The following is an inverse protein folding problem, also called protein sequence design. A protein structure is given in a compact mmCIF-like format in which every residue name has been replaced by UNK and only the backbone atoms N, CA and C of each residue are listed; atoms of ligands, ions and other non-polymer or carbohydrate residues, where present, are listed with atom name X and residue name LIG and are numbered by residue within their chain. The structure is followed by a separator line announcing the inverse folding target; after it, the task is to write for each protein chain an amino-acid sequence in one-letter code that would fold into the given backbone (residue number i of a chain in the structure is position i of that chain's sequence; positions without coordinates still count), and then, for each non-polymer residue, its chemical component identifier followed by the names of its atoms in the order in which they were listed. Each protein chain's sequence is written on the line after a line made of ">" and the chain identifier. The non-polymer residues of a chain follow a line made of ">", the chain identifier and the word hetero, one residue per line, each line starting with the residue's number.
data_IF_807074519564
#
_entry.id   IF_807074519564
#
_cell.length_a   1.000
_cell.length_b   1.000
_cell.length_c   1.000
_cell.angle_alpha   90.00
_cell.angle_beta   90.00
_cell.angle_gamma   90.00
#
_symmetry.space_group_name_H-M   'P 1'
#
loop_
_entity.id
_entity.type
_entity.pdbx_description
1 polymer ?
#
# COMPACT_ATOMS: atom_id res chain seq x y z
N UNK A 1 20.49 -28.38 34.99
CA UNK A 1 19.01 -28.51 36.05
C UNK A 1 18.57 -27.62 36.07
N UNK A 2 17.66 -27.07 35.35
CA UNK A 2 17.39 -25.55 35.31
C UNK A 2 15.98 -25.68 36.72
N UNK A 3 16.50 -24.61 38.15
CA UNK A 3 15.41 -25.15 38.62
C UNK A 3 14.21 -24.24 38.05
N UNK A 4 13.12 -25.19 38.10
CA UNK A 4 11.42 -24.42 37.90
C UNK A 4 11.17 -23.75 39.29
N UNK A 5 10.73 -22.27 39.44
CA UNK A 5 10.32 -21.64 40.34
C UNK A 5 9.29 -21.90 40.35
N UNK A 6 8.40 -22.92 40.83
CA UNK A 6 6.71 -22.70 41.07
C UNK A 6 5.93 -21.63 41.19
N UNK A 7 5.23 -21.58 40.36
CA UNK A 7 4.18 -20.06 40.19
C UNK A 7 2.88 -20.68 40.90
N UNK A 8 2.28 -20.07 41.94
CA UNK A 8 1.28 -19.70 42.45
C UNK A 8 0.44 -18.80 41.60
N UNK A 9 -0.83 -19.62 41.24
CA UNK A 9 -2.12 -18.93 40.55
C UNK A 9 -2.22 -18.50 39.48
N UNK A 10 -1.82 -19.36 37.95
CA UNK A 10 -3.12 -19.04 36.85
C UNK A 10 -3.03 -20.23 36.06
N UNK A 11 -3.76 -20.95 35.88
CA UNK A 11 -3.59 -22.40 34.64
C UNK A 11 -3.89 -20.68 33.67
N UNK A 12 -3.15 -21.34 32.37
CA UNK A 12 -2.34 -20.30 31.17
C UNK A 12 -1.89 -19.12 31.77
N UNK A 13 -0.71 -18.50 31.65
CA UNK A 13 -0.08 -17.47 31.68
C UNK A 13 0.28 -17.09 30.23
N UNK A 14 -1.23 -16.42 29.84
CA UNK A 14 -1.02 -15.60 28.65
C UNK A 14 -0.29 -14.76 28.26
N UNK A 15 0.82 -14.28 29.76
CA UNK A 15 1.82 -13.42 29.23
C UNK A 15 2.87 -14.29 30.39
N UNK A 16 4.20 -13.96 29.59
CA UNK A 16 5.87 -14.64 29.80
C UNK A 16 6.32 -13.14 29.95
N UNK A 17 6.47 -13.09 31.72
CA UNK A 17 7.48 -11.97 31.99
C UNK A 17 9.06 -12.19 32.44
N UNK A 18 9.94 -12.09 30.93
CA UNK A 18 11.61 -12.13 31.11
C UNK A 18 12.09 -10.78 31.92
N UNK A 19 12.96 -11.11 32.83
CA UNK A 19 13.50 -10.10 33.19
C UNK A 19 15.49 -10.41 33.19
N UNK A 20 16.32 -9.24 32.74
CA UNK A 20 17.57 -9.55 33.06
C UNK A 20 17.97 -8.18 34.02
N UNK A 21 18.78 -9.28 35.05
CA UNK A 21 19.23 -8.80 36.40
C UNK A 21 20.71 -8.59 36.13
N UNK A 22 21.32 -9.23 35.42
CA UNK A 22 22.97 -8.90 35.52
C UNK A 22 23.29 -8.28 34.39
N UNK A 23 24.15 -7.10 34.87
CA UNK A 23 24.51 -5.91 33.74
C UNK A 23 25.71 -6.66 32.58
N UNK A 24 25.78 -7.77 32.60
CA UNK A 24 27.07 -8.54 32.04
C UNK A 24 26.56 -8.47 30.39
N UNK A 25 27.44 -7.91 29.53
CA UNK A 25 27.64 -7.83 28.30
C UNK A 25 26.41 -8.72 27.58
N UNK A 26 26.25 -10.17 27.81
CA UNK A 26 25.59 -10.80 27.59
C UNK A 26 24.77 -10.76 27.24
N UNK A 27 23.86 -10.71 28.40
CA UNK A 27 22.47 -9.73 28.59
C UNK A 27 21.62 -9.32 27.52
N UNK A 28 22.67 -7.77 27.25
CA UNK A 28 22.36 -7.22 26.09
C UNK A 28 22.15 -7.81 24.83
N UNK A 29 22.87 -8.56 24.53
CA UNK A 29 23.51 -9.20 23.15
C UNK A 29 22.00 -10.07 23.22
N UNK A 30 21.86 -10.63 24.12
CA UNK A 30 20.52 -11.93 24.03
C UNK A 30 18.96 -11.39 24.08
N UNK A 31 19.27 -9.64 24.87
CA UNK A 31 18.01 -9.07 24.79
C UNK A 31 17.63 -8.41 23.45
N UNK A 32 18.43 -8.14 22.70
CA UNK A 32 18.15 -7.66 21.59
C UNK A 32 18.29 -8.18 20.70
N UNK A 33 18.69 -9.85 20.53
CA UNK A 33 18.55 -10.76 19.51
C UNK A 33 16.84 -11.44 19.47
N UNK A 34 16.36 -11.57 20.61
CA UNK A 34 15.60 -12.03 21.42
C UNK A 34 13.85 -10.86 21.22
N UNK A 35 14.51 -9.84 21.47
CA UNK A 35 13.81 -8.74 20.40
C UNK A 35 13.32 -8.92 19.03
N UNK A 36 14.99 -9.23 18.16
CA UNK A 36 14.89 -9.25 16.69
C UNK A 36 13.82 -10.49 16.37
N UNK A 37 13.85 -11.38 17.07
CA UNK A 37 13.06 -12.65 16.61
C UNK A 37 11.57 -12.39 17.59
N UNK A 38 11.25 -11.84 18.09
CA UNK A 38 9.69 -11.23 18.89
C UNK A 38 9.05 -10.56 17.65
N UNK A 39 9.93 -9.70 16.70
CA UNK A 39 9.49 -8.70 15.95
C UNK A 39 9.51 -9.47 14.45
N UNK A 40 10.39 -10.81 14.64
CA UNK A 40 10.12 -11.32 12.73
C UNK A 40 9.18 -12.66 12.93
N UNK A 41 8.51 -12.91 14.17
CA UNK A 41 7.76 -13.92 14.51
C UNK A 41 8.06 -15.69 13.64
N UNK A 42 8.95 -15.97 13.41
CA UNK A 42 9.53 -16.71 12.67
C UNK A 42 8.46 -18.12 13.13
N UNK A 43 8.36 -18.79 14.28
CA UNK A 43 8.18 -19.95 14.47
C UNK A 43 6.33 -19.48 14.53
N UNK A 44 5.54 -18.87 14.16
CA UNK A 44 4.17 -18.84 13.46
C UNK A 44 4.75 -19.07 11.83
N UNK A 45 5.34 -19.13 11.28
CA UNK A 45 5.13 -19.35 10.13
C UNK A 45 5.30 -21.17 9.93
N UNK A 46 4.07 -22.09 9.60
CA UNK A 46 3.54 -22.83 9.49
C UNK A 46 4.96 -23.77 8.69
N UNK A 47 5.75 -22.99 7.90
CA UNK A 47 7.16 -23.90 7.34
C UNK A 47 8.57 -23.49 7.74
N UNK A 48 8.60 -22.97 8.72
CA UNK A 48 9.69 -22.21 9.82
C UNK A 48 10.69 -23.85 9.35
N UNK A 49 12.07 -23.65 9.29
CA UNK A 49 13.45 -24.44 8.88
C UNK A 49 13.40 -24.85 10.27
N UNK A 50 14.07 -26.21 10.45
CA UNK A 50 14.41 -26.73 12.02
C UNK A 50 15.52 -25.65 12.45
N UNK A 51 15.64 -25.81 14.27
CA UNK A 51 16.62 -24.87 14.46
C UNK A 51 17.85 -25.64 14.09
N UNK A 52 18.60 -24.72 14.01
CA UNK A 52 20.41 -25.62 13.97
C UNK A 52 20.67 -25.69 15.30
N UNK A 53 21.20 -26.98 15.09
CA UNK A 53 21.59 -27.62 16.51
C UNK A 53 23.29 -26.89 16.61
N UNK A 54 23.13 -26.11 17.75
CA UNK A 54 23.86 -25.60 18.44
C UNK A 54 25.23 -26.26 19.19
N UNK A 55 25.58 -27.17 18.01
CA UNK A 55 26.75 -28.26 18.90
C UNK A 55 28.03 -27.58 18.43
N UNK A 56 28.73 -26.33 17.94
CA UNK A 56 29.65 -25.90 17.64
C UNK A 56 29.80 -24.42 17.47
N UNK A 57 30.19 -23.97 19.05
CA UNK A 57 30.32 -22.18 19.16
C UNK A 57 31.96 -22.57 20.44
N UNK A 58 33.07 -22.61 19.48
CA UNK A 58 34.17 -22.46 19.91
C UNK A 58 34.52 -20.89 19.61
N UNK A 59 34.47 -20.20 20.95
CA UNK A 59 34.86 -18.68 20.69
C UNK A 59 35.96 -18.27 19.59
N UNK A 60 35.57 -16.84 19.46
CA UNK A 60 36.79 -16.01 19.10
C UNK A 60 36.94 -14.82 19.38
N UNK A 61 36.88 -14.40 20.79
CA UNK A 61 36.91 -13.60 21.34
C UNK A 61 38.74 -12.52 21.22
N UNK A 62 39.34 -11.75 20.79
CA UNK A 62 40.46 -11.11 20.97
C UNK A 62 40.43 -10.75 22.11
N UNK A 63 41.30 -11.50 23.04
CA UNK A 63 41.98 -10.10 24.19
C UNK A 63 43.44 -10.49 24.53
N UNK A 64 44.53 -9.83 24.68
CA UNK A 64 45.76 -9.54 25.38
C UNK A 64 45.66 -10.16 26.58
N UNK A 65 46.64 -10.63 27.42
CA UNK A 65 47.68 -10.10 28.44
C UNK A 65 49.32 -10.49 28.52
N UNK A 66 49.70 -9.32 28.71
CA UNK A 66 51.01 -9.67 29.40
C UNK A 66 50.44 -10.56 30.43
N UNK A 67 51.72 -11.48 30.78
CA UNK A 67 52.49 -11.56 32.02
C UNK A 67 52.66 -13.04 32.57
N UNK A 68 53.72 -13.67 32.48
CA UNK A 68 54.52 -14.43 33.63
C UNK A 68 54.49 -16.20 33.67
N UNK A 69 54.98 -16.94 32.79
CA UNK A 69 55.91 -18.11 33.46
C UNK A 69 54.78 -18.87 34.23
N UNK A 70 55.30 -20.56 33.52
CA UNK A 70 55.15 -22.09 34.10
C UNK A 70 53.75 -22.93 33.95
N UNK A 71 54.05 -24.00 33.90
CA UNK A 71 53.35 -25.24 33.88
C UNK A 71 52.17 -25.17 32.61
N UNK A 72 51.85 -26.34 31.89
CA UNK A 72 52.72 -27.59 31.53
C UNK A 72 51.50 -28.81 30.65
N UNK A 73 52.16 -28.94 29.65
CA UNK A 73 51.40 -30.31 28.51
C UNK A 73 50.10 -29.87 27.90
N UNK A 74 50.53 -30.09 26.72
CA UNK A 74 49.42 -31.16 26.01
C UNK A 74 48.78 -30.44 25.31
N UNK A 75 48.69 -29.49 24.39
CA UNK A 75 47.61 -29.30 22.91
C UNK A 75 49.10 -28.86 22.23
N UNK A 76 49.21 -29.96 21.06
CA UNK A 76 50.11 -29.66 20.31
C UNK A 76 49.10 -28.36 18.91
N UNK A 77 50.46 -27.23 18.88
CA UNK A 77 49.70 -26.07 18.06
C UNK A 77 50.03 -26.70 16.64
N UNK A 78 49.25 -27.13 15.93
CA UNK A 78 49.83 -27.65 14.32
C UNK A 78 49.61 -26.27 13.75
N UNK A 79 50.19 -25.65 13.99
CA UNK A 79 50.59 -23.67 13.24
C UNK A 79 51.57 -24.17 12.30
N UNK A 80 51.01 -24.54 10.54
CA UNK A 80 51.52 -24.53 9.67
C UNK A 80 50.77 -24.91 8.71
N UNK A 81 51.34 -24.68 7.39
CA UNK A 81 50.73 -24.70 6.58
C UNK A 81 49.67 -25.82 6.27
N UNK A 82 49.94 -26.83 6.64
CA UNK A 82 49.33 -27.94 6.55
C UNK A 82 48.00 -28.05 7.54
N UNK A 83 47.77 -27.16 8.29
CA UNK A 83 46.41 -26.89 9.38
C UNK A 83 45.83 -26.15 8.78
N UNK A 84 46.26 -25.30 7.92
CA UNK A 84 45.56 -24.14 7.01
C UNK A 84 44.65 -24.89 5.91
N UNK A 85 45.00 -25.67 5.30
CA UNK A 85 45.17 -26.77 4.27
C UNK A 85 43.95 -27.84 4.80
N UNK A 86 44.00 -28.28 6.14
CA UNK A 86 43.27 -28.98 6.55
C UNK A 86 41.84 -28.39 7.05
N UNK A 87 41.68 -27.29 7.66
CA UNK A 87 40.98 -26.25 7.99
C UNK A 87 40.21 -26.11 6.53
N UNK A 88 40.76 -25.25 5.37
CA UNK A 88 40.48 -24.97 4.18
C UNK A 88 39.63 -26.22 3.42
N UNK A 89 40.29 -27.68 3.70
CA UNK A 89 38.94 -29.02 3.09
C UNK A 89 38.41 -29.18 3.89
N UNK A 90 38.24 -29.08 5.22
CA UNK A 90 37.04 -29.53 6.07
C UNK A 90 36.06 -28.14 5.59
N UNK A 91 36.33 -26.78 5.53
CA UNK A 91 35.50 -25.93 4.84
C UNK A 91 34.82 -25.92 3.71
N UNK A 92 35.30 -26.53 2.96
CA UNK A 92 35.05 -27.24 1.38
C UNK A 92 33.81 -28.58 1.90
N UNK A 93 34.58 -29.32 2.48
CA UNK A 93 33.61 -30.63 3.07
C UNK A 93 31.87 -30.11 3.62
N UNK A 94 31.87 -28.90 4.85
CA UNK A 94 31.46 -28.31 5.23
C UNK A 94 30.36 -27.78 4.13
N UNK A 95 30.85 -26.94 3.20
CA UNK A 95 29.93 -26.24 2.59
C UNK A 95 29.19 -27.22 1.22
N UNK A 96 29.89 -28.18 0.57
CA UNK A 96 29.30 -29.45 0.17
C UNK A 96 28.28 -30.09 0.95
N UNK A 97 28.35 -30.77 2.53
CA UNK A 97 27.47 -30.93 2.60
C UNK A 97 26.20 -30.01 2.93
N UNK A 98 26.43 -28.82 3.43
CA UNK A 98 25.46 -27.58 3.69
C UNK A 98 24.49 -27.68 2.04
N UNK A 99 25.44 -27.36 0.86
CA UNK A 99 24.69 -27.76 -0.52
C UNK A 99 24.31 -28.68 -0.74
N UNK A 100 24.46 -30.02 -0.39
CA UNK A 100 23.63 -31.18 -0.71
C UNK A 100 22.89 -31.20 0.24
N UNK A 101 22.28 -30.33 1.53
CA UNK A 101 21.25 -31.11 2.49
C UNK A 101 20.50 -29.94 1.60
N UNK A 102 20.49 -28.89 1.15
CA UNK A 102 20.08 -27.42 0.70
C UNK A 102 19.33 -28.07 -0.68
N UNK A 103 19.90 -28.93 -1.34
CA UNK A 103 19.12 -29.29 -2.87
C UNK A 103 18.31 -30.46 -2.28
N UNK A 104 18.48 -31.50 -1.57
CA UNK A 104 17.43 -32.67 -1.03
C UNK A 104 16.18 -31.60 -0.36
N UNK A 105 16.60 -30.76 0.63
CA UNK A 105 15.30 -29.89 1.09
C UNK A 105 14.76 -29.47 -0.10
N UNK A 106 15.02 -28.88 -1.20
CA UNK A 106 14.92 -28.23 -2.70
C UNK A 106 13.24 -29.15 -3.34
N UNK A 107 14.26 -30.55 -3.60
CA UNK A 107 14.30 -31.35 -4.24
C UNK A 107 12.38 -32.12 -3.17
N UNK A 108 12.77 -32.52 -1.93
CA UNK A 108 11.24 -32.69 -1.42
C UNK A 108 10.35 -31.41 -1.29
N UNK A 109 10.72 -30.42 -2.04
CA UNK A 109 9.82 -29.03 -1.60
C UNK A 109 9.17 -29.21 -3.20
N UNK A 110 9.87 -29.20 -3.93
CA UNK A 110 9.71 -29.83 -5.47
C UNK A 110 8.68 -30.91 -5.51
N UNK A 111 8.56 -32.16 -4.59
CA UNK A 111 8.51 -33.17 -4.94
C UNK A 111 6.87 -32.40 -4.40
N UNK A 112 6.62 -32.13 -2.74
CA UNK A 112 5.73 -31.19 -2.74
C UNK A 112 4.43 -30.86 -3.51
N UNK A 113 5.23 -29.52 -3.39
CA UNK A 113 4.50 -28.17 -4.75
C UNK A 113 4.12 -28.83 -6.24
N UNK A 114 4.28 -30.60 -6.68
CA UNK A 114 3.27 -31.20 -7.88
C UNK A 114 3.17 -32.16 -6.95
N UNK A 115 2.48 -32.24 -6.24
CA UNK A 115 1.60 -33.19 -5.51
C UNK A 115 0.79 -31.72 -4.97
N UNK A 116 0.74 -30.84 -4.57
CA UNK A 116 -0.45 -29.56 -4.60
C UNK A 116 -0.53 -29.26 -5.97
N UNK A 117 -0.03 -29.59 -6.81
CA UNK A 117 -0.14 -28.58 -8.15
C UNK A 117 -1.09 -30.02 -8.87
N UNK A 118 -0.60 -31.04 -8.98
CA UNK A 118 -1.76 -32.14 -9.30
C UNK A 118 -3.53 -32.21 -8.73
N UNK A 119 -3.50 -31.42 -7.69
CA UNK A 119 -4.28 -31.66 -6.64
C UNK A 119 -5.21 -30.47 -7.20
N UNK A 120 -4.73 -29.56 -7.09
CA UNK A 120 -5.21 -28.17 -8.09
C UNK A 120 -5.78 -28.55 -9.34
N UNK A 121 -4.59 -29.19 -10.27
CA UNK A 121 -5.00 -29.68 -11.33
C UNK A 121 -6.60 -30.56 -11.59
N UNK A 122 -6.26 -31.26 -10.46
CA UNK A 122 -7.50 -32.70 -10.81
C UNK A 122 -9.00 -31.96 -10.61
N UNK A 123 -9.05 -31.06 -9.13
CA UNK A 123 -9.96 -29.86 -9.23
C UNK A 123 -10.52 -28.86 -10.53
N UNK A 124 -9.28 -28.21 -10.71
CA UNK A 124 -9.64 -27.98 -12.44
C UNK A 124 -10.34 -28.79 -13.73
N UNK A 125 -9.69 -30.15 -13.34
CA UNK A 125 -10.08 -30.98 -14.09
C UNK A 125 -11.54 -31.76 -14.36
N UNK A 126 -11.87 -31.51 -12.42
CA UNK A 126 -13.29 -32.13 -12.55
C UNK A 126 -14.30 -31.08 -12.83
N UNK A 127 -14.17 -29.74 -12.75
CA UNK A 127 -14.53 -28.64 -12.80
C UNK A 127 -14.80 -28.25 -14.39
N UNK A 128 -14.28 -28.71 -14.64
CA UNK A 128 -14.46 -28.64 -16.78
C UNK A 128 -15.01 -29.76 -17.08
N UNK A 129 -15.79 -31.12 -16.31
CA UNK A 129 -16.41 -31.99 -16.82
C UNK A 129 -17.77 -31.96 -15.88
N UNK A 130 -18.10 -30.83 -15.41
CA UNK A 130 -19.66 -30.63 -15.35
C UNK A 130 -20.55 -29.99 -15.86
N UNK A 131 -21.53 -30.38 -16.39
CA UNK A 131 -22.57 -30.11 -17.64
C UNK A 131 -22.35 -28.32 -17.63
N UNK A 132 -22.57 -27.64 -19.06
CA UNK A 132 -22.14 -26.55 -19.57
C UNK A 132 -23.27 -25.48 -19.18
N UNK A 133 -23.74 -25.38 -17.74
CA UNK A 133 -24.74 -24.57 -17.27
C UNK A 133 -24.91 -23.73 -15.96
N UNK A 134 -23.64 -24.13 -15.02
CA UNK A 134 -23.68 -23.64 -13.96
C UNK A 134 -22.22 -22.91 -13.42
N UNK A 135 -21.21 -22.54 -14.68
CA UNK A 135 -19.84 -22.15 -14.79
C UNK A 135 -20.01 -20.78 -13.65
N UNK A 136 -20.90 -19.94 -12.98
CA UNK A 136 -20.99 -19.06 -12.57
C UNK A 136 -21.43 -19.01 -10.75
N UNK A 137 -22.22 -20.08 -10.59
CA UNK A 137 -22.64 -20.45 -9.18
C UNK A 137 -21.41 -21.31 -8.73
N UNK A 138 -20.85 -22.46 -9.58
CA UNK A 138 -19.53 -22.86 -9.18
C UNK A 138 -18.37 -22.27 -8.67
N UNK A 139 -18.20 -21.18 -9.60
CA UNK A 139 -17.05 -20.41 -8.75
C UNK A 139 -16.85 -19.53 -8.22
N UNK A 140 -18.62 -18.63 -7.68
CA UNK A 140 -18.94 -17.77 -6.55
C UNK A 140 -18.89 -19.01 -5.11
N UNK A 141 -18.92 -20.25 -4.98
CA UNK A 141 -19.03 -21.23 -4.56
C UNK A 141 -17.36 -21.88 -4.15
N UNK A 142 -16.41 -21.45 -5.01
CA UNK A 142 -15.31 -22.12 -4.74
C UNK A 142 -14.15 -20.35 -4.41
N UNK A 143 -14.73 -19.06 -4.81
CA UNK A 143 -14.05 -17.98 -3.99
C UNK A 143 -14.86 -17.96 -2.70
N UNK A 144 -15.87 -18.48 -2.53
CA UNK A 144 -16.43 -18.56 -0.64
C UNK A 144 -15.78 -19.63 -0.12
N UNK A 145 -15.36 -20.52 -0.91
CA UNK A 145 -14.74 -21.53 -0.19
C UNK A 145 -13.26 -21.31 -0.12
N UNK A 146 -12.54 -20.90 -0.77
CA UNK A 146 -11.37 -20.33 -0.84
C UNK A 146 -11.03 -19.44 0.42
N UNK A 147 -12.17 -18.65 0.00
CA UNK A 147 -11.93 -17.49 1.24
C UNK A 147 -12.71 -18.31 2.97
N UNK A 148 -13.18 -18.90 2.91
CA UNK A 148 -13.42 -19.79 3.69
C UNK A 148 -11.84 -20.89 4.53
N UNK A 149 -11.05 -21.16 3.41
CA UNK A 149 -10.16 -21.53 4.00
C UNK A 149 -8.90 -20.98 4.31
N UNK A 150 -9.37 -19.53 3.99
CA UNK A 150 -8.13 -18.72 4.25
C UNK A 150 -7.23 -18.79 3.13
N UNK A 151 -7.25 -19.45 2.07
CA UNK A 151 -6.28 -19.46 0.82
C UNK A 151 -6.47 -17.75 0.04
N UNK A 152 -6.00 -17.18 0.74
CA UNK A 152 -5.94 -15.55 -0.01
C UNK A 152 -5.51 -16.49 -1.08
N UNK A 153 -5.74 -16.10 -2.74
CA UNK A 153 -5.88 -16.62 -3.95
C UNK A 153 -4.60 -15.99 -4.61
N UNK A 154 -3.39 -16.39 -4.00
CA UNK A 154 -2.49 -15.67 -4.80
C UNK A 154 -2.45 -15.81 -6.28
N UNK A 155 -1.29 -15.53 -7.00
CA UNK A 155 -1.27 -15.38 -8.49
C UNK A 155 -0.55 -16.52 -8.50
N UNK A 156 0.38 -17.55 -8.21
CA UNK A 156 0.63 -18.88 -7.84
C UNK A 156 -0.06 -20.09 -8.16
N UNK A 157 -1.05 -19.90 -7.22
CA UNK A 157 -2.21 -20.99 -6.61
C UNK A 157 -3.17 -20.62 -8.33
N UNK A 158 -3.36 -19.45 -8.85
CA UNK A 158 -4.42 -19.50 -10.20
C UNK A 158 -4.12 -19.43 -11.09
N UNK A 159 -2.76 -19.02 -10.86
CA UNK A 159 -1.88 -18.77 -12.14
C UNK A 159 -0.91 -20.00 -13.29
N UNK A 160 -0.88 -21.26 -12.33
CA UNK A 160 0.13 -22.42 -12.66
C UNK A 160 -0.40 -22.84 -13.84
N UNK A 161 -1.62 -22.53 -14.40
CA UNK A 161 -2.10 -23.30 -15.63
C UNK A 161 -2.44 -21.79 -16.49
N UNK A 162 -1.74 -21.33 -17.76
CA UNK A 162 -2.00 -20.18 -18.59
C UNK A 162 -3.41 -19.67 -19.21
N UNK A 163 -4.78 -20.65 -18.52
CA UNK A 163 -6.02 -19.97 -18.90
C UNK A 163 -6.27 -18.71 -18.65
N UNK A 164 -6.13 -17.63 -19.75
CA UNK A 164 -6.62 -16.12 -19.06
C UNK A 164 -8.22 -16.48 -18.13
N UNK A 165 -9.11 -17.55 -17.88
CA UNK A 165 -10.11 -17.24 -16.96
C UNK A 165 -9.48 -16.99 -16.06
N UNK A 166 -8.29 -17.99 -15.18
CA UNK A 166 -8.29 -18.13 -14.16
C UNK A 166 -7.10 -16.57 -13.76
N UNK A 167 -6.67 -15.43 -14.54
CA UNK A 167 -6.18 -14.58 -14.47
C UNK A 167 -6.87 -13.75 -14.26
N UNK A 168 -8.13 -13.86 -15.46
CA UNK A 168 -9.53 -12.48 -14.66
C UNK A 168 -10.03 -13.22 -13.72
N UNK A 169 -10.16 -14.00 -13.10
CA UNK A 169 -10.60 -14.51 -11.58
C UNK A 169 -9.78 -13.80 -10.91
N UNK A 170 -8.27 -13.82 -10.79
CA UNK A 170 -7.36 -13.30 -9.94
C UNK A 170 -7.54 -11.77 -9.41
N UNK A 171 -7.56 -11.21 -11.77
CA UNK A 171 -7.55 -10.08 -11.20
C UNK A 171 -9.00 -9.12 -10.46
N UNK A 172 -10.69 -9.61 -10.67
CA UNK A 172 -11.32 -9.37 -10.29
C UNK A 172 -11.61 -9.73 -8.55
N UNK A 173 -10.77 -10.21 -7.69
CA UNK A 173 -10.78 -10.26 -6.35
C UNK A 173 -10.12 -9.65 -5.73
N UNK A 174 -8.81 -9.35 -6.65
CA UNK A 174 -8.18 -8.23 -6.68
C UNK A 174 -8.84 -6.79 -6.53
N UNK A 175 -9.47 -6.55 -7.86
CA UNK A 175 -10.23 -5.36 -7.98
C UNK A 175 -11.46 -5.12 -6.56
N UNK A 176 -11.88 -5.84 -5.85
CA UNK A 176 -13.09 -6.15 -5.09
C UNK A 176 -12.14 -5.82 -3.86
N UNK A 177 -11.10 -6.28 -3.25
CA UNK A 177 -10.19 -6.11 -2.13
C UNK A 177 -9.74 -4.94 -2.50
N UNK A 178 -9.24 -4.19 -3.77
CA UNK A 178 -8.93 -3.15 -3.38
C UNK A 178 -9.83 -2.22 -3.09
N UNK A 179 -11.06 -2.14 -3.36
CA UNK A 179 -12.73 -1.16 -3.39
C UNK A 179 -12.68 -1.49 -2.20
N UNK A 180 -12.76 -2.02 -1.38
CA UNK A 180 -12.92 -2.36 -0.04
C UNK A 180 -12.08 -2.22 0.59
N UNK A 181 -10.67 -1.84 0.59
CA UNK A 181 -9.70 -1.88 1.13
C UNK A 181 -9.79 -0.36 1.10
N UNK A 182 -10.43 0.81 0.00
CA UNK A 182 -10.72 2.08 -0.19
C UNK A 182 -11.95 2.49 0.43
N UNK A 183 -13.00 1.81 0.95
CA UNK A 183 -14.01 1.91 1.17
C UNK A 183 -13.96 1.50 2.60
N UNK A 184 -13.34 0.92 3.34
CA UNK A 184 -12.97 0.88 4.81
C UNK A 184 -13.12 1.57 5.87
N UNK A 185 -13.97 1.84 5.83
CA UNK A 185 -14.51 3.24 6.90
C UNK A 185 -13.46 3.58 8.35
N UNK A 186 -12.62 2.36 9.08
CA UNK A 186 -12.06 2.18 9.81
C UNK A 186 -10.45 3.06 9.19
N UNK A 187 -10.28 2.70 8.41
CA UNK A 187 -8.96 2.84 7.43
C UNK A 187 -8.78 4.71 6.81
N UNK A 188 -10.50 4.83 6.40
CA UNK A 188 -10.84 5.89 5.65
C UNK A 188 -9.68 6.59 4.89
N UNK A 189 -9.33 5.85 3.72
CA UNK A 189 -8.25 5.87 3.12
C UNK A 189 -8.49 7.33 2.47
N UNK A 190 -9.69 6.92 2.06
CA UNK A 190 -10.14 8.10 0.74
C UNK A 190 -10.38 9.34 1.30
N UNK A 191 -11.08 9.43 2.86
CA UNK A 191 -11.40 10.53 3.45
C UNK A 191 -10.41 11.49 4.14
N UNK A 192 -8.86 10.59 4.29
CA UNK A 192 -7.95 10.83 4.77
C UNK A 192 -7.43 12.20 3.31
N UNK A 193 -7.61 11.37 2.45
CA UNK A 193 -6.72 11.91 1.00
C UNK A 193 -7.95 12.79 0.55
N UNK A 194 -8.56 13.48 1.06
CA UNK A 194 -9.53 14.52 0.49
C UNK A 194 -10.50 13.84 -0.66
N UNK A 195 -10.99 12.98 -0.81
CA UNK A 195 -11.74 12.01 -1.62
C UNK A 195 -10.79 11.40 -2.89
N UNK A 196 -9.98 11.90 -2.95
CA UNK A 196 -9.19 11.94 -4.27
C UNK A 196 -7.68 10.94 -4.06
N UNK A 197 -7.43 10.24 -4.65
CA UNK A 197 -5.75 9.92 -4.10
C UNK A 197 -5.10 9.09 -5.78
N UNK A 198 -3.73 9.26 -5.70
CA UNK A 198 -2.94 8.77 -7.17
C UNK A 198 -3.20 7.05 -7.30
N UNK A 199 -3.17 6.54 -8.14
CA UNK A 199 -3.26 5.28 -7.82
C UNK A 199 -1.40 4.83 -7.98
N UNK A 200 -1.07 5.52 -7.92
CA UNK A 200 0.74 5.51 -7.61
C UNK A 200 0.48 5.67 -5.80
N UNK A 201 0.48 6.02 -5.29
CA UNK A 201 0.06 6.21 -3.46
C UNK A 201 -0.84 5.35 -3.15
N UNK A 202 -1.95 4.78 -3.71
CA UNK A 202 -2.96 3.98 -3.03
C UNK A 202 -1.64 2.81 -3.35
N UNK A 203 -1.66 2.43 -4.50
CA UNK A 203 -0.18 0.78 -4.54
C UNK A 203 0.81 0.77 -3.75
N UNK A 204 1.62 2.15 -3.52
CA UNK A 204 2.28 1.93 -2.26
C UNK A 204 2.07 2.06 -0.81
N UNK A 205 0.57 2.44 -0.50
CA UNK A 205 -0.38 2.39 0.58
C UNK A 205 -0.26 0.95 1.07
N UNK A 206 -1.49 0.37 -0.02
CA UNK A 206 -2.24 -0.75 -0.29
C UNK A 206 -0.77 -2.11 0.19
N UNK A 207 0.03 -2.35 -0.88
CA UNK A 207 1.51 -3.05 -0.70
C UNK A 207 2.68 -2.44 1.08
N UNK A 208 2.35 -1.29 1.51
CA UNK A 208 2.50 -0.86 2.66
C UNK A 208 1.78 -1.40 3.71
N UNK A 209 0.88 -1.91 3.55
CA UNK A 209 -0.49 -2.03 4.54
C UNK A 209 -0.55 -3.86 4.35
N UNK A 210 0.34 -4.46 3.65
CA UNK A 210 0.48 -5.75 3.79
C UNK A 210 1.56 -6.06 4.26
N UNK A 211 2.42 -5.83 4.71
CA UNK A 211 4.06 -5.82 5.81
C UNK A 211 5.01 -6.48 5.15
N UNK A 212 4.83 -6.58 3.46
CA UNK A 212 5.94 -7.28 3.01
C UNK A 212 5.76 -8.42 2.52
N UNK A 213 4.26 -8.99 2.06
CA UNK A 213 3.85 -10.43 2.20
C UNK A 213 3.00 -9.91 1.14
N UNK A 214 2.99 -10.87 0.21
CA UNK A 214 2.27 -11.39 -1.17
C UNK A 214 1.27 -9.83 -1.64
N UNK A 215 3.01 -9.19 -2.36
CA UNK A 215 2.98 -7.69 -3.21
C UNK A 215 2.44 -7.98 -4.00
N UNK A 216 1.70 -7.14 -4.84
CA UNK A 216 0.85 -6.77 -5.93
C UNK A 216 1.82 -5.88 -7.34
N UNK A 217 2.19 -6.19 -8.07
CA UNK A 217 2.76 -5.97 -9.06
C UNK A 217 1.97 -4.70 -9.68
N UNK A 218 2.64 -3.23 -9.88
CA UNK A 218 2.00 -2.06 -10.66
C UNK A 218 1.00 -2.49 -11.55
N UNK A 219 1.28 -3.24 -12.63
CA UNK A 219 0.81 -3.72 -13.96
C UNK A 219 -0.85 -4.15 -13.74
N UNK A 220 -0.39 -5.05 -12.38
CA UNK A 220 -1.79 -6.34 -11.77
C UNK A 220 -2.72 -5.13 -11.12
N UNK A 221 -1.97 -4.12 -10.31
CA UNK A 221 -2.95 -2.84 -9.76
C UNK A 221 -3.63 -2.70 -10.52
N UNK A 222 -2.89 -1.74 -12.21
CA UNK A 222 -3.42 -0.41 -12.61
C UNK A 222 -4.80 -1.81 -13.33
N UNK A 223 -4.23 -3.13 -13.92
CA UNK A 223 -5.59 -4.10 -14.40
C UNK A 223 -6.86 -4.20 -13.89
N UNK A 224 -6.54 -4.51 -12.69
CA UNK A 224 -7.68 -4.44 -11.60
C UNK A 224 -8.04 -3.32 -10.84
N UNK A 225 -7.63 -1.95 -11.26
CA UNK A 225 -8.38 -0.56 -10.97
C UNK A 225 -9.11 -0.48 -12.02
N UNK A 226 -8.74 -0.92 -13.62
CA UNK A 226 -9.81 -0.62 -14.71
C UNK A 226 -11.13 -1.54 -14.44
N UNK A 227 -11.04 -2.46 -14.21
CA UNK A 227 -12.47 -3.83 -13.63
C UNK A 227 -13.70 -3.17 -12.70
N UNK A 228 -13.01 -1.89 -11.97
CA UNK A 228 -13.67 -1.14 -11.10
C UNK A 228 -15.19 -0.74 -11.98
N UNK A 229 -15.22 0.31 -13.08
CA UNK A 229 -16.20 0.64 -13.55
C UNK A 229 -17.14 -0.84 -14.06
N UNK A 230 -16.37 -2.06 -14.66
CA UNK A 230 -16.99 -2.84 -15.45
C UNK A 230 -17.92 -3.96 -14.27
N UNK A 231 -17.16 -3.75 -12.88
CA UNK A 231 -17.90 -4.67 -11.68
C UNK A 231 -18.51 -3.85 -11.40
N UNK A 232 -18.95 -2.62 -10.92
CA UNK A 232 -19.86 -1.26 -10.49
C UNK A 232 -19.43 -1.25 -9.06
N UNK A 233 -18.36 -1.09 -8.63
CA UNK A 233 -18.17 -1.02 -7.48
C UNK A 233 -18.25 0.77 -7.03
N UNK A 234 -18.01 0.72 -5.58
CA UNK A 234 -18.41 2.06 -5.33
C UNK A 234 -17.15 3.08 -5.69
N UNK A 235 -15.79 2.70 -6.31
CA UNK A 235 -15.07 3.71 -6.64
C UNK A 235 -14.87 3.35 -8.07
N UNK A 236 -14.27 4.49 -8.66
CA UNK A 236 -13.55 4.53 -10.06
C UNK A 236 -12.15 5.51 -10.35
N UNK A 237 -11.36 4.67 -11.58
CA UNK A 237 -10.52 4.43 -11.96
C UNK A 237 -10.63 6.26 -12.82
N UNK A 238 -10.14 7.15 -12.75
CA UNK A 238 -10.35 8.71 -13.55
C UNK A 238 -8.57 8.65 -14.17
N UNK A 239 -8.28 9.21 -15.17
CA UNK A 239 -7.20 9.32 -15.90
C UNK A 239 -7.14 11.41 -16.45
N UNK A 240 -6.54 12.18 -16.08
CA UNK A 240 -6.12 13.20 -16.14
C UNK A 240 -5.17 13.21 -17.47
N UNK A 241 -5.55 14.46 -18.33
CA UNK A 241 -4.91 14.71 -19.64
C UNK A 241 -3.00 14.35 -19.38
N UNK A 242 -2.54 15.02 -18.46
CA UNK A 242 -1.10 14.65 -18.01
C UNK A 242 -0.95 13.02 -18.31
N UNK A 243 -2.00 12.14 -18.26
CA UNK A 243 -2.08 10.58 -17.86
C UNK A 243 -1.98 10.51 -16.80
N UNK A 244 -1.93 10.61 -15.24
CA UNK A 244 -1.63 10.66 -14.34
C UNK A 244 -3.13 10.03 -14.00
N UNK A 245 -3.23 9.07 -13.48
CA UNK A 245 -4.44 7.86 -12.98
C UNK A 245 -4.63 8.10 -11.68
N UNK A 246 -5.94 8.24 -11.19
CA UNK A 246 -6.43 8.25 -9.75
C UNK A 246 -7.78 7.71 -9.54
N UNK A 247 -7.92 7.45 -8.28
CA UNK A 247 -9.08 7.22 -7.84
C UNK A 247 -9.86 7.60 -6.73
N UNK A 248 -11.21 7.85 -7.04
CA UNK A 248 -11.91 8.56 -6.50
C UNK A 248 -13.65 8.33 -6.11
N UNK A 249 -13.95 8.51 -4.93
CA UNK A 249 -15.83 7.90 -5.01
C UNK A 249 -16.34 7.87 -6.59
N UNK A 250 -16.79 7.17 -6.56
CA UNK A 250 -18.20 6.62 -7.92
C UNK A 250 -18.98 8.24 -7.49
N UNK A 251 -19.65 8.47 -6.85
CA UNK A 251 -20.57 9.84 -6.33
C UNK A 251 -19.94 10.97 -6.82
N UNK A 252 -18.37 11.34 -6.38
CA UNK A 252 -17.25 12.66 -7.06
C UNK A 252 -17.40 12.90 -8.40
N UNK A 253 -17.97 14.07 -8.64
CA UNK A 253 -17.99 14.24 -10.10
C UNK A 253 -17.02 15.64 -10.21
N UNK A 254 -16.42 15.63 -11.48
CA UNK A 254 -15.47 17.04 -11.60
C UNK A 254 -16.41 18.61 -11.23
N UNK A 255 -17.80 18.46 -11.68
CA UNK A 255 -18.33 19.55 -11.12
C UNK A 255 -18.14 19.70 -10.09
N UNK A 256 -18.71 19.06 -9.23
CA UNK A 256 -18.72 18.99 -7.59
C UNK A 256 -17.83 19.63 -7.04
N UNK A 257 -16.30 19.31 -8.19
CA UNK A 257 -15.03 19.52 -7.16
C UNK A 257 -14.79 20.73 -7.70
N UNK A 258 -15.22 21.42 -8.78
CA UNK A 258 -15.41 22.83 -9.50
C UNK A 258 -16.07 23.65 -8.70
N UNK A 259 -17.41 23.36 -8.25
CA UNK A 259 -17.86 24.20 -7.03
C UNK A 259 -17.49 23.89 -5.97
N UNK A 260 -16.97 23.12 -5.71
CA UNK A 260 -15.81 23.22 -3.70
C UNK A 260 -14.85 23.97 -4.04
N UNK A 261 -13.98 23.99 -5.18
CA UNK A 261 -12.90 25.09 -5.54
C UNK A 261 -13.72 26.58 -5.84
N UNK A 262 -14.58 26.55 -6.34
CA UNK A 262 -15.10 28.53 -6.11
C UNK A 262 -15.97 28.78 -4.77
N UNK A 263 -16.53 27.77 -4.70
CA UNK A 263 -16.94 28.00 -2.92
C UNK A 263 -15.98 28.77 -1.95
N UNK A 264 -14.28 27.62 -2.12
CA UNK A 264 -13.57 28.15 -1.42
C UNK A 264 -12.74 29.77 -1.58
N UNK A 265 -12.62 29.42 -3.12
CA UNK A 265 -12.27 30.94 -3.21
C UNK A 265 -12.78 32.10 -3.12
N UNK A 266 -13.82 31.88 -3.21
CA UNK A 266 -15.43 33.30 -2.84
C UNK A 266 -15.35 32.96 -1.14
N UNK A 267 -14.87 32.15 -0.49
CA UNK A 267 -14.89 32.47 0.73
C UNK A 267 -13.75 33.29 1.51
N UNK A 268 -12.49 32.81 0.87
CA UNK A 268 -11.16 33.73 0.53
C UNK A 268 -11.44 35.45 0.50
N UNK A 269 -12.78 35.79 -0.22
CA UNK A 269 -12.77 37.45 -0.32
C UNK A 269 -12.85 37.98 1.56
N UNK A 270 -13.69 37.16 2.24
CA UNK A 270 -13.84 37.52 3.30
C UNK A 270 -12.45 37.78 4.34
N UNK A 271 -11.44 37.33 3.79
CA UNK A 271 -9.95 37.28 5.24
C UNK A 271 -8.77 38.26 3.75
N UNK A 272 -8.67 39.51 5.11
CA UNK A 272 -7.68 40.44 4.39
C UNK A 272 -6.38 39.62 4.40
N UNK A 273 -5.78 39.85 3.07
CA UNK A 273 -4.49 39.91 2.78
C UNK A 273 -3.45 40.01 3.80
N UNK A 274 -2.36 38.79 4.49
CA UNK A 274 -1.38 39.60 4.99
C UNK A 274 -0.63 40.66 5.18
N UNK A 275 -0.40 41.32 3.38
CA UNK A 275 0.57 42.13 3.20
C UNK A 275 -0.68 43.29 2.12
N UNK A 276 -0.12 44.61 2.33
CA UNK A 276 -1.31 45.06 1.57
C UNK A 276 -1.18 44.82 0.09
N UNK A 277 -2.18 44.76 -0.97
CA UNK A 277 -2.26 44.74 -1.66
C UNK A 277 -2.75 45.85 -2.58
N UNK A 278 -2.48 45.99 -3.87
CA UNK A 278 -2.93 47.06 -4.93
C UNK A 278 -4.37 47.10 -5.82
N UNK A 279 -5.01 46.20 -5.19
CA UNK A 279 -6.46 45.49 -6.18
C UNK A 279 -7.12 45.59 -5.08
N UNK A 280 -8.21 45.76 -5.42
CA UNK A 280 -9.68 45.20 -4.91
C UNK A 280 -9.77 44.00 -3.88
N UNK A 281 -9.17 43.36 -2.69
CA UNK A 281 -9.47 42.23 -2.62
C UNK A 281 -10.53 41.46 -2.41
N UNK A 282 -11.40 42.17 -1.77
CA UNK A 282 -12.97 41.68 -1.84
C UNK A 282 -13.47 41.71 -3.02
N UNK A 283 -13.38 42.34 -4.43
CA UNK A 283 -14.02 42.09 -5.21
C UNK A 283 -13.40 40.96 -5.95
N UNK A 284 -12.15 40.86 -5.94
CA UNK A 284 -11.05 39.85 -6.13
C UNK A 284 -10.20 39.07 -6.35
N UNK A 285 -10.49 38.87 -4.77
CA UNK A 285 -9.95 37.65 -4.00
C UNK A 285 -8.43 37.87 -3.82
N UNK A 286 -7.84 36.57 -3.76
CA UNK A 286 -6.46 36.26 -3.95
C UNK A 286 -6.02 34.89 -4.22
N UNK A 287 -4.99 35.18 -5.54
CA UNK A 287 -4.87 33.88 -5.90
C UNK A 287 -3.90 32.69 -4.91
N UNK A 288 -4.34 31.44 -5.51
CA UNK A 288 -4.07 30.19 -4.84
C UNK A 288 -3.51 29.40 -5.48
N UNK A 289 -1.74 28.58 -5.00
CA UNK A 289 -1.37 27.92 -5.23
C UNK A 289 -1.68 26.41 -5.09
N UNK A 290 -1.12 25.72 -5.83
CA UNK A 290 -1.43 23.95 -5.99
C UNK A 290 -1.07 23.75 -4.27
N UNK A 291 -0.21 24.27 -3.45
CA UNK A 291 0.19 23.95 -2.09
C UNK A 291 -1.47 24.58 -1.32
N UNK A 292 -1.41 25.60 -1.46
CA UNK A 292 -2.85 26.11 -0.97
C UNK A 292 -3.96 25.33 -0.78
N UNK A 293 -4.31 24.66 -1.96
CA UNK A 293 -5.49 23.88 -2.24
C UNK A 293 -5.27 22.29 -1.79
N UNK A 294 -3.99 21.76 -1.59
CA UNK A 294 -3.38 20.80 -1.07
C UNK A 294 -3.91 20.67 0.08
N UNK A 295 -3.31 21.95 0.90
CA UNK A 295 -3.46 21.96 2.39
C UNK A 295 -5.14 22.42 2.61
N UNK A 296 -5.93 22.57 2.09
CA UNK A 296 -7.16 22.81 2.48
C UNK A 296 -7.91 22.11 1.85
N UNK A 297 -7.95 21.09 0.98
CA UNK A 297 -8.62 19.59 0.25
C UNK A 297 -8.09 18.50 1.10
N UNK A 298 -6.91 18.66 1.57
CA UNK A 298 -6.29 17.21 1.98
C UNK A 298 -5.66 16.30 0.93
N UNK A 299 -5.54 17.21 -0.57
CA UNK A 299 -5.20 16.24 -1.65
C UNK A 299 -3.69 16.35 -1.60
N UNK A 300 -2.55 15.45 -1.89
CA UNK A 300 -1.72 15.13 -2.80
C UNK A 300 -1.05 16.60 -3.31
N UNK A 301 -0.32 16.96 -3.51
CA UNK A 301 0.62 18.18 -4.51
C UNK A 301 -0.28 17.94 -6.15
N UNK A 302 0.40 16.68 -6.51
CA UNK A 302 0.13 15.92 -7.87
C UNK A 302 -1.38 16.25 -8.01
N UNK A 303 -1.88 15.82 -7.29
CA UNK A 303 -3.33 15.80 -7.75
C UNK A 303 -3.81 17.02 -7.38
N UNK A 304 -3.49 17.62 -6.51
CA UNK A 304 -3.84 19.57 -6.32
C UNK A 304 -3.67 20.31 -7.76
N UNK A 305 -2.56 20.31 -8.33
CA UNK A 305 -1.99 20.37 -9.60
C UNK A 305 -3.33 20.52 -10.80
N UNK A 306 -3.13 18.97 -11.24
CA UNK A 306 -4.38 18.40 -11.32
C UNK A 306 -5.86 18.75 -11.71
N UNK A 307 -6.41 19.16 -10.84
CA UNK A 307 -7.83 19.96 -10.30
C UNK A 307 -7.94 21.28 -10.72
N UNK A 308 -6.88 21.78 -10.09
CA UNK A 308 -6.74 23.23 -10.52
C UNK A 308 -6.55 23.71 -12.22
N UNK A 309 -5.33 22.61 -12.57
CA UNK A 309 -5.59 22.76 -14.18
C UNK A 309 -6.97 22.38 -14.50
N UNK A 310 -7.65 21.65 -13.86
CA UNK A 310 -8.56 21.25 -14.98
C UNK A 310 -9.91 21.96 -14.18
N UNK A 311 -9.76 23.03 -13.87
CA UNK A 311 -10.61 24.01 -13.37
C UNK A 311 -10.23 25.08 -14.09
N UNK A 312 -9.14 25.54 -14.71
CA UNK A 312 -8.64 26.79 -15.52
C UNK A 312 -8.87 25.98 -17.21
N UNK A 313 -9.12 24.46 -17.52
CA UNK A 313 -9.85 24.49 -18.96
C UNK A 313 -11.04 24.11 -19.06
N UNK A 314 -11.90 23.92 -18.12
CA UNK A 314 -13.25 24.67 -17.64
C UNK A 314 -13.82 26.01 -18.06
N UNK A 315 -12.62 27.00 -18.04
CA UNK A 315 -12.69 28.21 -17.96
C UNK A 315 -13.34 29.31 -16.90
N UNK A 316 -13.33 27.95 -15.71
CA UNK A 316 -13.28 28.77 -14.20
C UNK A 316 -12.33 29.45 -13.85
N UNK A 317 -11.67 29.11 -13.63
CA UNK A 317 -9.75 29.59 -13.09
C UNK A 317 -9.33 30.38 -14.54
N UNK A 318 -8.35 31.05 -14.00
CA UNK A 318 -7.20 31.43 -15.19
C UNK A 318 -5.96 31.44 -14.03
N UNK A 319 -4.94 31.02 -14.52
CA UNK A 319 -3.63 31.07 -14.20
C UNK A 319 -2.57 32.72 -14.31
N UNK A 320 -2.04 32.64 -13.61
CA UNK A 320 -0.95 34.00 -13.16
C UNK A 320 0.08 32.82 -13.29
N UNK A 321 1.07 33.09 -13.68
CA UNK A 321 2.25 32.82 -14.18
C UNK A 321 3.39 34.16 -13.70
N UNK A 322 4.35 33.89 -12.20
CA UNK A 322 5.00 34.69 -11.89
C UNK A 322 6.20 34.76 -11.16
N UNK A 323 7.33 35.56 -11.05
CA UNK A 323 8.36 35.22 -10.34
C UNK A 323 7.75 34.28 -8.66
N UNK A 324 6.53 34.61 -8.19
CA UNK A 324 6.46 34.03 -7.01
C UNK A 324 5.93 32.54 -7.10
N UNK A 325 5.60 31.81 -8.68
CA UNK A 325 5.11 30.56 -8.92
C UNK A 325 4.14 30.89 -9.77
N UNK A 326 3.38 29.96 -9.86
CA UNK A 326 1.71 29.90 -10.81
C UNK A 326 0.76 29.80 -9.49
N UNK A 327 -0.52 30.67 -10.28
CA UNK A 327 -1.02 31.26 -9.47
C UNK A 327 -2.27 30.69 -9.91
N UNK A 328 -3.47 30.18 -9.27
CA UNK A 328 -4.83 30.35 -9.98
C UNK A 328 -5.85 31.21 -9.41
N UNK A 329 -6.28 31.91 -10.03
CA UNK A 329 -7.75 32.90 -9.68
C UNK A 329 -9.13 32.40 -10.11
N UNK A 330 -9.73 33.16 -9.65
CA UNK A 330 -11.56 33.29 -10.24
C UNK A 330 -11.28 33.43 -11.26
N UNK A 331 -11.88 33.00 -12.51
CA UNK A 331 -11.89 33.66 -13.79
C UNK A 331 -12.99 35.18 -13.95
N UNK A 332 -12.34 36.46 -13.84
CA UNK A 332 -13.29 37.24 -14.05
C UNK A 332 -13.06 37.69 -15.66
N UNK A 333 -12.05 37.13 -16.19
CA UNK A 333 -11.74 37.16 -18.03
C UNK A 333 -12.73 36.82 -18.51
N UNK A 334 -13.78 38.00 -18.63
CA UNK A 334 -15.12 37.58 -19.48
C UNK A 334 -14.07 36.80 -21.26
N UNK A 335 -13.99 35.39 -21.36
CA UNK A 335 -13.97 34.87 -22.48
C UNK A 335 -14.81 34.54 -23.51
N UNK A 336 -16.21 35.23 -23.60
CA UNK A 336 -16.71 35.99 -24.84
C UNK A 336 -17.41 34.48 -25.54
N UNK A 337 -16.88 33.40 -25.11
CA UNK A 337 -17.81 32.27 -25.47
C UNK A 337 -18.52 31.75 -25.11
N UNK A 338 -18.95 31.77 -24.33
CA UNK A 338 -20.15 30.84 -23.54
C UNK A 338 -21.09 31.45 -22.60
N UNK A 339 -21.36 32.79 -22.06
CA UNK A 339 -22.10 33.47 -21.80
C UNK A 339 -23.86 33.64 -22.32
N UNK A 340 -24.07 32.52 -23.05
CA UNK A 340 -25.41 32.10 -23.21
C UNK A 340 -26.12 31.12 -22.66
N UNK A 341 -26.04 32.16 -20.87
CA UNK A 341 -27.08 31.79 -20.11
C UNK A 341 -27.74 32.53 -20.85
N UNK A 342 -29.27 32.40 -21.10
CA UNK A 342 -30.27 33.07 -21.28
C UNK A 342 -30.70 33.92 -19.89
N UNK A 343 -30.34 34.82 -19.22
CA UNK A 343 -30.74 35.46 -17.97
C UNK A 343 -32.43 35.03 -17.53
N UNK A 344 -32.04 34.32 -16.65
CA UNK A 344 -33.16 33.78 -16.00
C UNK A 344 -34.42 35.04 -15.79
N UNK A 345 -35.40 35.66 -16.53
CA UNK A 345 -36.17 36.55 -16.35
C UNK A 345 -37.01 36.27 -15.05
N UNK A 346 -36.63 37.50 -14.26
CA UNK A 346 -37.43 36.58 -12.95
C UNK A 346 -38.61 37.58 -12.71
N UNK A 347 -40.03 37.16 -12.43
CA UNK A 347 -41.33 37.30 -12.47
C UNK A 347 -40.93 39.09 -12.05
N UNK A 348 -40.37 39.36 -11.31
CA UNK A 348 -40.28 40.81 -11.09
C UNK A 348 -39.55 41.78 -12.62
N UNK A 349 -39.09 41.05 -13.66
CA UNK A 349 -38.10 41.48 -14.93
C UNK A 349 -39.68 41.73 -15.75
N UNK A 350 -40.29 40.51 -16.25
CA UNK A 350 -41.28 40.67 -16.61
C UNK A 350 -42.93 41.54 -16.27
N UNK A 351 -42.70 41.32 -15.07
CA UNK A 351 -43.58 42.82 -14.07
C UNK A 351 -43.26 44.16 -14.66
N UNK A 352 -41.51 44.75 -14.90
CA UNK A 352 -41.67 45.80 -15.03
C UNK A 352 -41.77 46.20 -16.61
N UNK A 353 -41.60 44.87 -17.32
CA UNK A 353 -41.64 45.19 -18.80
C UNK A 353 -43.02 45.97 -19.01
N UNK A 354 -43.72 44.50 -18.55
CA UNK A 354 -45.30 45.11 -18.95
C UNK A 354 -45.47 46.46 -18.18
N UNK A 355 -44.96 46.83 -17.26
CA UNK A 355 -45.66 48.43 -16.70
C UNK A 355 -44.89 49.27 -17.46
N UNK A 356 -43.78 49.19 -18.08
CA UNK A 356 -42.93 50.07 -19.66
C UNK A 356 -43.88 49.81 -20.24
N UNK A 357 -44.39 48.99 -20.86
CA UNK A 357 -44.80 48.22 -22.27
C UNK A 357 -46.29 48.91 -21.93
N UNK A 358 -47.35 49.22 -20.74
CA UNK A 358 -48.55 49.90 -20.23
C UNK A 358 -48.02 51.49 -20.13
N UNK A 359 -46.68 52.28 -20.32
CA UNK A 359 -47.16 53.37 -19.78
C UNK A 359 -47.20 53.89 -18.69
N UNK A 360 -47.51 53.07 -16.80
CA UNK A 360 -47.14 53.11 -16.26
C UNK A 360 -45.74 53.92 -15.37
N UNK A 361 -44.60 53.01 -15.70
CA UNK A 361 -43.35 53.84 -16.33
C UNK A 361 -42.59 54.14 -16.71
#
# INVERSE_FOLDING_TARGET
>A
MLKYGGVTGLENPENVKISFRNGGGGDKVFYEKLKGAMTQRKWLLQEAPPVPNGNGLGDSTRADPLTGAKSGSGRAKTAGIAGLEQMGLNQRKNNELTIGNAFEDLEALMASAKEVQALADSFARQLRSGPDSASSEANALLAESATQLGLITTKDIVGGGGSSASESLYLSELSRNLAEFLTDDARGVLRKAGGIISLVDLWAMFNRARGGVELVSPNDFEKAARLWEKLKLPVRLRTFKSGVMVVQSRDRTDETTVKAILAWLRDLHSFPPDRAVSWDWQEFGRGVTAQDAADRFGWSMGVAEEELEMAEERGVLCREEGIEGLKFWENYIDTGEYRRRPKKVTEADKIMEALKSSGLI
#
